data_IF_960364470717
#
_entry.id   IF_960364470717
#
_cell.length_a   1.000
_cell.length_b   1.000
_cell.length_c   1.000
_cell.angle_alpha   90.00
_cell.angle_beta   90.00
_cell.angle_gamma   90.00
#
_symmetry.space_group_name_H-M   'P 1'
#
loop_
_entity.id
_entity.type
_entity.pdbx_description
1 polymer ?
#
# COMPACT_ATOMS: atom_id res chain seq x y z
N UNK A 1 34.75 -30.34 -2.46
CA UNK A 1 34.04 -31.29 -2.95
C UNK A 1 32.78 -30.49 -2.01
N UNK A 2 32.07 -29.39 -2.47
CA UNK A 2 31.09 -28.77 -1.86
C UNK A 2 29.79 -29.62 -2.11
N UNK A 3 29.18 -29.62 -1.01
CA UNK A 3 27.75 -30.21 -0.91
C UNK A 3 26.64 -29.44 -0.87
N UNK A 4 26.15 -29.35 -1.91
CA UNK A 4 24.72 -27.86 -2.34
C UNK A 4 24.14 -28.47 -1.01
N UNK A 5 22.92 -27.51 -0.36
CA UNK A 5 22.43 -28.04 0.76
C UNK A 5 21.07 -27.63 0.06
N UNK A 6 20.17 -28.57 0.47
CA UNK A 6 18.92 -29.42 0.03
C UNK A 6 18.13 -27.96 0.15
N UNK A 7 17.26 -27.77 -1.21
CA UNK A 7 15.98 -26.71 -1.34
C UNK A 7 15.35 -26.95 -0.57
N UNK A 8 15.08 -26.31 1.29
CA UNK A 8 14.08 -26.76 1.88
C UNK A 8 12.90 -25.87 1.33
N UNK A 9 11.89 -26.30 1.16
CA UNK A 9 10.60 -26.25 1.41
C UNK A 9 9.75 -25.15 2.86
N UNK A 10 9.93 -24.36 2.57
CA UNK A 10 9.45 -23.43 3.71
C UNK A 10 8.17 -22.12 3.03
N UNK A 11 7.10 -22.51 2.64
CA UNK A 11 6.08 -21.62 2.84
C UNK A 11 6.23 -20.47 4.07
N UNK A 12 6.74 -19.82 3.98
CA UNK A 12 6.95 -18.59 4.90
C UNK A 12 6.05 -17.85 5.08
N UNK A 13 5.05 -17.71 5.08
CA UNK A 13 4.37 -16.50 5.19
C UNK A 13 4.65 -15.08 5.72
N UNK A 14 5.22 -14.16 4.67
CA UNK A 14 6.15 -13.37 4.92
C UNK A 14 5.69 -12.53 5.49
N UNK A 15 5.77 -12.59 7.07
CA UNK A 15 5.47 -11.40 7.83
C UNK A 15 6.31 -10.99 8.44
N UNK A 16 6.32 -9.82 7.06
CA UNK A 16 7.25 -8.60 7.19
C UNK A 16 7.47 -8.17 8.82
N UNK A 17 8.72 -7.64 8.99
CA UNK A 17 9.23 -7.40 10.35
C UNK A 17 7.74 -6.58 10.88
N UNK A 18 7.34 -5.96 12.37
CA UNK A 18 6.68 -4.52 12.38
C UNK A 18 7.12 -3.79 12.34
N UNK A 19 6.73 -3.34 11.30
CA UNK A 19 7.26 -1.90 10.65
C UNK A 19 6.80 -0.87 12.34
N UNK A 20 7.74 -0.45 12.45
CA UNK A 20 7.59 0.55 13.66
C UNK A 20 7.35 1.70 13.08
N UNK A 21 7.78 2.07 11.72
CA UNK A 21 7.23 3.77 11.20
C UNK A 21 6.29 3.82 10.92
N UNK A 22 5.66 5.01 10.63
CA UNK A 22 4.36 5.18 10.28
C UNK A 22 4.40 4.66 8.56
N UNK A 23 3.16 4.67 8.32
CA UNK A 23 2.90 4.00 6.63
C UNK A 23 1.68 4.69 6.35
N UNK A 24 1.79 5.59 5.23
CA UNK A 24 0.78 5.63 4.58
C UNK A 24 0.49 5.65 3.24
N UNK A 25 -0.51 4.79 2.88
CA UNK A 25 -0.89 4.33 1.62
C UNK A 25 -1.75 4.98 0.92
N UNK A 26 -1.72 5.51 -0.22
CA UNK A 26 -2.72 5.92 -0.68
C UNK A 26 -3.23 5.45 -1.97
N UNK A 27 -4.11 4.91 -2.44
CA UNK A 27 -4.90 4.52 -3.52
C UNK A 27 -6.07 5.38 -4.20
N UNK A 28 -6.56 4.72 -5.38
CA UNK A 28 -7.76 5.66 -5.59
C UNK A 28 -9.03 4.67 -6.25
N UNK A 29 -10.40 4.69 -6.15
CA UNK A 29 -11.44 3.78 -6.83
C UNK A 29 -11.20 3.86 -8.14
N UNK A 30 -10.99 4.61 -8.57
CA UNK A 30 -10.79 4.67 -10.32
C UNK A 30 -9.63 4.15 -11.05
N UNK A 31 -8.55 3.10 -10.01
CA UNK A 31 -7.31 2.78 -10.54
C UNK A 31 -7.46 1.27 -10.96
N UNK A 32 -7.63 1.10 -12.59
CA UNK A 32 -7.48 -0.02 -12.90
C UNK A 32 -5.94 -0.83 -12.73
N UNK A 33 -5.02 -0.44 -12.05
CA UNK A 33 -3.91 -0.86 -11.86
C UNK A 33 -3.88 -1.76 -10.56
N UNK A 34 -4.33 -0.98 -9.59
CA UNK A 34 -4.59 -1.32 -8.32
C UNK A 34 -5.66 -1.04 -7.74
N UNK A 35 -7.28 -2.17 -8.24
CA UNK A 35 -8.38 -1.64 -8.00
C UNK A 35 -8.59 -2.30 -6.70
N UNK A 36 -9.46 -1.52 -6.04
CA UNK A 36 -9.24 -1.35 -4.46
C UNK A 36 -10.65 -2.82 -4.30
N UNK A 37 -11.54 -3.27 -5.10
CA UNK A 37 -12.38 -4.47 -4.96
C UNK A 37 -11.18 -5.93 -5.00
N UNK A 38 -9.71 -5.60 -4.97
CA UNK A 38 -9.02 -6.88 -4.67
C UNK A 38 -8.91 -6.79 -3.33
N UNK A 39 -8.93 -6.32 -2.07
CA UNK A 39 -8.75 -6.33 -0.94
C UNK A 39 -7.19 -6.34 0.13
N UNK A 40 -6.39 -6.60 -1.93
CA UNK A 40 -5.03 -6.59 -1.50
C UNK A 40 -4.47 -5.37 -0.15
N UNK A 41 -5.10 -4.46 -0.89
CA UNK A 41 -4.51 -3.23 0.39
C UNK A 41 -5.16 -3.58 1.63
N UNK A 42 -6.16 -3.82 2.20
CA UNK A 42 -6.66 -4.09 3.08
C UNK A 42 -5.52 -5.30 3.69
N UNK A 43 -5.91 -5.91 3.10
CA UNK A 43 -4.63 -7.12 3.81
C UNK A 43 -3.52 -7.24 4.06
N UNK A 44 -2.80 -6.21 3.45
CA UNK A 44 -1.16 -5.62 3.87
C UNK A 44 -1.57 -4.75 5.05
N UNK A 45 -2.22 -4.26 4.88
CA UNK A 45 -2.65 -2.96 6.16
C UNK A 45 -2.66 -3.46 7.66
N UNK A 46 -4.23 -4.46 7.09
CA UNK A 46 -4.12 -5.38 8.32
C UNK A 46 -2.97 -5.90 9.33
N UNK A 47 -2.05 -5.65 8.75
CA UNK A 47 -0.24 -6.29 9.08
C UNK A 47 0.43 -5.47 9.76
N UNK A 48 0.00 -3.88 9.45
CA UNK A 48 0.85 -2.53 10.16
C UNK A 48 0.52 -2.41 11.16
N UNK A 49 0.89 -1.91 12.35
CA UNK A 49 0.78 -0.83 13.15
C UNK A 49 0.45 0.19 13.42
N UNK A 50 1.21 0.29 12.36
CA UNK A 50 0.58 2.42 12.54
C UNK A 50 0.82 2.66 11.13
N UNK A 51 -0.11 2.06 10.56
CA UNK A 51 -0.50 1.99 9.01
C UNK A 51 -1.72 2.65 8.97
N UNK A 52 -1.53 3.80 7.82
CA UNK A 52 -3.32 4.43 7.34
C UNK A 52 -3.16 4.23 5.77
N UNK A 53 -4.59 3.91 5.28
CA UNK A 53 -4.96 3.73 4.30
C UNK A 53 -6.00 5.02 3.91
N UNK A 54 -5.57 5.42 2.48
CA UNK A 54 -6.46 6.12 1.86
C UNK A 54 -6.81 5.75 0.46
N UNK A 55 -8.30 5.35 0.62
CA UNK A 55 -8.83 5.48 -0.91
C UNK A 55 -9.60 6.67 -0.91
N UNK A 56 -9.29 7.46 -1.96
CA UNK A 56 -9.98 8.59 -3.07
C UNK A 56 -10.91 8.11 -3.49
N UNK A 57 -12.09 8.40 -3.58
CA UNK A 57 -13.51 8.19 -4.77
C UNK A 57 -13.18 9.04 -6.01
N UNK A 58 -13.44 8.15 -6.97
CA UNK A 58 -13.69 8.85 -8.42
C UNK A 58 -14.32 9.77 -8.37
N UNK A 59 -14.07 10.72 -9.16
CA UNK A 59 -14.57 12.00 -9.40
C UNK A 59 -14.44 12.80 -10.72
N UNK A 60 -14.48 13.80 -10.96
CA UNK A 60 -14.99 14.65 -12.16
C UNK A 60 -12.85 15.06 -12.46
N UNK A 61 -12.03 14.92 -11.61
CA UNK A 61 -10.66 15.23 -11.78
C UNK A 61 -9.94 13.84 -12.13
N UNK A 62 -10.63 12.84 -11.83
CA UNK A 62 -10.20 11.31 -11.75
C UNK A 62 -9.38 10.99 -13.34
N UNK A 63 -8.56 10.00 -13.40
CA UNK A 63 -7.78 9.85 -14.74
C UNK A 63 -7.43 8.22 -14.82
N UNK A 64 -8.33 7.50 -14.01
CA UNK A 64 -8.08 5.78 -13.76
C UNK A 64 -6.67 6.09 -13.06
N UNK A 65 -5.83 5.09 -13.66
CA UNK A 65 -4.91 4.89 -12.77
C UNK A 65 -4.08 5.93 -13.16
N UNK A 66 -3.85 6.75 -13.72
CA UNK A 66 -3.34 8.19 -13.43
C UNK A 66 -3.17 9.60 -13.02
N UNK A 67 -4.14 8.83 -11.80
CA UNK A 67 -4.92 9.84 -11.19
C UNK A 67 -3.70 10.40 -9.87
N UNK A 68 -2.82 9.64 -9.71
CA UNK A 68 -1.32 9.17 -8.87
C UNK A 68 -0.67 9.84 -9.52
N UNK A 69 -0.51 10.38 -10.59
CA UNK A 69 0.38 11.20 -10.79
C UNK A 69 -0.66 13.18 -10.82
N UNK A 70 -1.38 13.35 -10.27
CA UNK A 70 -2.04 14.47 -10.01
C UNK A 70 -1.84 14.65 -8.96
N UNK A 71 -0.54 15.02 -8.61
CA UNK A 71 -0.40 15.78 -6.82
C UNK A 71 -1.54 16.73 -6.23
N UNK A 72 -2.50 17.22 -6.81
CA UNK A 72 -3.63 18.08 -6.01
C UNK A 72 -4.96 16.79 -5.67
N UNK A 73 -4.63 15.72 -6.35
CA UNK A 73 -5.58 14.80 -5.74
C UNK A 73 -4.98 14.19 -3.67
N UNK A 74 -4.23 13.96 -4.01
CA UNK A 74 -3.73 13.21 -2.92
C UNK A 74 -3.05 14.40 -1.63
N UNK A 75 -1.98 15.21 -2.64
CA UNK A 75 -0.83 16.08 -1.28
C UNK A 75 -1.87 16.48 -0.13
N UNK A 76 -2.86 16.91 0.17
CA UNK A 76 -3.24 17.09 1.29
C UNK A 76 -3.36 15.86 2.42
N UNK A 77 -3.64 15.01 1.95
CA UNK A 77 -3.23 13.74 2.85
C UNK A 77 -1.85 13.78 3.13
N UNK A 78 -0.35 13.74 2.23
CA UNK A 78 0.48 13.51 2.96
C UNK A 78 0.67 14.52 3.48
N UNK A 79 0.12 16.00 3.50
CA UNK A 79 0.49 16.47 4.41
C UNK A 79 0.35 16.53 6.11
N UNK A 80 -1.47 16.34 5.76
CA UNK A 80 -1.23 15.56 7.32
C UNK A 80 -1.13 14.97 7.93
N UNK A 81 -0.71 13.71 7.00
CA UNK A 81 0.18 12.74 7.42
C UNK A 81 1.79 12.83 8.41
N UNK A 82 2.30 13.96 7.46
CA UNK A 82 3.36 14.21 7.75
C UNK A 82 3.24 15.23 9.17
N UNK A 83 2.44 15.67 9.27
CA UNK A 83 2.06 16.78 10.59
C UNK A 83 1.41 15.82 11.55
N UNK A 84 1.73 14.76 11.48
CA UNK A 84 1.05 13.70 12.74
C UNK A 84 2.08 12.80 13.21
N UNK A 85 3.71 12.89 12.32
CA UNK A 85 4.74 11.93 12.69
C UNK A 85 5.38 12.88 13.14
#
# INVERSE_FOLDING_TARGET
>A
MVRRMPFGSENTHHTAPPWQTPILAINFEDDELNPPELGILDEAMARLRNGRLVVIPAGPQSRGHYTALQASQWKSYLVEFMDQI
#
